data_IF_193699316871
#
_entry.id   IF_193699316871
#
_cell.length_a   1.000
_cell.length_b   1.000
_cell.length_c   1.000
_cell.angle_alpha   90.00
_cell.angle_beta   90.00
_cell.angle_gamma   90.00
#
_symmetry.space_group_name_H-M   'P 1'
#
loop_
_entity.id
_entity.type
_entity.pdbx_description
1 polymer ?
#
# COMPACT_ATOMS: atom_id res chain seq x y z
N UNK A 1 7.00 12.64 0.43
CA UNK A 1 7.44 11.68 0.29
C UNK A 1 5.81 10.65 0.49
N UNK A 2 4.90 10.26 -0.44
CA UNK A 2 4.00 9.48 -0.37
C UNK A 2 4.16 8.57 -1.70
N UNK A 3 3.00 7.37 -1.56
CA UNK A 3 3.30 6.31 -2.78
C UNK A 3 1.28 6.68 -2.92
N UNK A 4 1.16 6.54 -4.22
CA UNK A 4 -0.57 6.18 -4.66
C UNK A 4 -1.09 4.97 -3.92
N UNK A 5 -2.09 4.38 -3.51
CA UNK A 5 -2.94 3.45 -3.25
C UNK A 5 -4.21 3.55 -3.80
N UNK A 6 -4.49 2.10 -4.20
CA UNK A 6 -5.63 2.62 -5.01
C UNK A 6 -6.74 1.63 -3.80
N UNK A 7 -8.10 2.20 -3.44
CA UNK A 7 -8.59 1.13 -2.50
C UNK A 7 -9.66 0.71 -3.92
N UNK A 8 -10.08 -0.16 -3.70
CA UNK A 8 -11.24 -0.60 -4.42
C UNK A 8 -12.67 -1.31 -3.70
N UNK A 9 -13.81 -1.15 -4.09
CA UNK A 9 -14.53 -1.97 -3.39
C UNK A 9 -15.11 -2.92 -4.25
N UNK A 10 -15.25 -4.27 -3.26
CA UNK A 10 -15.47 -5.72 -3.59
C UNK A 10 -16.64 -5.94 -3.25
N UNK A 11 -17.40 -6.65 -3.97
CA UNK A 11 -18.68 -7.83 -3.13
C UNK A 11 -17.60 -9.52 -3.04
N UNK A 12 -17.63 -9.76 -1.69
CA UNK A 12 -17.48 -10.21 -0.62
C UNK A 12 -17.94 -11.86 -1.69
N UNK A 13 -17.37 -12.39 -2.57
CA UNK A 13 -18.10 -13.35 -3.47
C UNK A 13 -16.90 -14.22 -3.80
N UNK A 14 -17.23 -15.73 -4.53
CA UNK A 14 -16.37 -16.16 -5.14
C UNK A 14 -15.95 -15.26 -6.38
N UNK A 15 -14.53 -15.28 -6.61
CA UNK A 15 -14.65 -14.70 -7.88
C UNK A 15 -14.03 -13.39 -8.15
N UNK A 16 -14.70 -12.84 -7.77
CA UNK A 16 -14.73 -11.56 -7.26
C UNK A 16 -13.39 -10.56 -7.34
N UNK A 17 -12.41 -11.27 -6.24
CA UNK A 17 -10.86 -10.90 -6.56
C UNK A 17 -10.21 -11.23 -7.94
N UNK A 18 -10.72 -12.38 -8.16
CA UNK A 18 -10.27 -13.00 -9.64
C UNK A 18 -10.45 -11.96 -10.29
N UNK A 19 -12.06 -11.69 -10.90
CA UNK A 19 -12.29 -10.86 -12.01
C UNK A 19 -11.58 -9.37 -11.57
N UNK A 20 -11.29 -8.89 -10.64
CA UNK A 20 -10.64 -7.60 -10.19
C UNK A 20 -9.01 -7.81 -10.74
N UNK A 21 -8.72 -8.86 -10.54
CA UNK A 21 -7.02 -8.91 -10.95
C UNK A 21 -6.96 -9.46 -12.94
N UNK A 22 -8.03 -9.55 -13.10
CA UNK A 22 -8.63 -10.16 -14.62
C UNK A 22 -8.29 -8.40 -15.38
N UNK A 23 -8.99 -8.07 -15.10
CA UNK A 23 -9.11 -6.33 -15.68
C UNK A 23 -7.51 -5.49 -15.06
N UNK A 24 -6.80 -5.76 -14.29
CA UNK A 24 -5.34 -5.46 -14.47
C UNK A 24 -4.60 -6.31 -15.38
N UNK A 25 -4.73 -7.48 -15.49
CA UNK A 25 -3.95 -8.05 -16.27
C UNK A 25 -4.09 -7.90 -17.99
N UNK A 26 -5.49 -7.92 -18.37
CA UNK A 26 -5.97 -7.68 -19.34
C UNK A 26 -5.37 -6.12 -19.98
N UNK A 27 -5.20 -5.10 -19.12
CA UNK A 27 -4.57 -4.10 -19.65
C UNK A 27 -2.82 -3.48 -19.07
N UNK A 28 -2.40 -4.71 -18.51
CA UNK A 28 -0.96 -4.74 -18.83
C UNK A 28 -0.11 -4.09 -17.33
N UNK A 29 -1.35 -3.71 -16.46
CA UNK A 29 -0.84 -3.11 -15.33
C UNK A 29 -0.69 -4.01 -14.03
N UNK A 30 0.72 -3.73 -13.52
CA UNK A 30 2.02 -4.54 -12.74
C UNK A 30 1.20 -4.25 -10.94
N UNK A 31 0.69 -5.47 -10.06
CA UNK A 31 0.57 -5.10 -8.82
C UNK A 31 1.86 -5.30 -8.10
N UNK A 32 1.83 -4.20 -7.58
CA UNK A 32 3.28 -3.92 -6.29
C UNK A 32 3.05 -4.54 -5.54
N UNK A 33 1.84 -4.15 -4.62
CA UNK A 33 1.39 -4.54 -3.38
C UNK A 33 -0.04 -4.87 -3.17
N UNK A 34 -0.60 -5.59 -2.35
CA UNK A 34 -2.24 -6.17 -2.52
C UNK A 34 -2.32 -6.34 -1.19
N UNK A 35 -3.70 -6.27 -0.46
CA UNK A 35 -3.70 -6.64 0.74
C UNK A 35 -5.47 -6.48 0.74
N UNK A 36 -6.48 -7.16 1.37
CA UNK A 36 -7.77 -7.38 1.00
C UNK A 36 -8.17 -7.57 2.32
N UNK A 37 -9.30 -6.77 2.64
CA UNK A 37 -9.72 -6.30 3.91
C UNK A 37 -11.33 -6.89 3.89
N UNK A 38 -11.95 -7.74 4.92
CA UNK A 38 -13.07 -8.14 4.44
C UNK A 38 -14.11 -7.58 5.54
N UNK A 39 -15.00 -7.80 5.15
CA UNK A 39 -16.43 -7.48 5.72
C UNK A 39 -17.45 -8.25 5.27
N UNK A 40 -18.66 -8.87 5.92
CA UNK A 40 -20.08 -9.65 5.19
C UNK A 40 -19.69 -10.21 4.61
N UNK A 41 -20.59 -8.61 3.49
CA UNK A 41 -20.88 -8.34 2.22
C UNK A 41 -20.07 -8.10 1.49
N UNK A 42 -19.15 -6.87 1.61
CA UNK A 42 -18.01 -6.58 0.87
C UNK A 42 -16.67 -6.90 1.54
N UNK A 43 -15.93 -6.34 0.02
CA UNK A 43 -14.40 -5.97 0.80
C UNK A 43 -13.93 -5.03 0.36
N UNK A 44 -12.36 -4.64 0.84
CA UNK A 44 -11.98 -3.19 0.58
C UNK A 44 -10.67 -4.09 -0.19
N UNK A 45 -10.01 -4.37 -1.51
CA UNK A 45 -8.76 -4.49 -2.17
C UNK A 45 -8.21 -3.20 -2.17
N UNK A 46 -6.61 -2.89 -1.27
CA UNK A 46 -5.96 -1.95 -1.53
C UNK A 46 -4.71 -2.79 -2.21
N UNK A 47 -4.28 -1.71 -3.54
CA UNK A 47 -3.43 -2.32 -4.17
C UNK A 47 -2.27 -1.11 -4.51
N UNK A 48 -1.44 -1.01 -4.41
CA UNK A 48 -0.14 -0.49 -5.04
C UNK A 48 0.58 -0.95 -6.41
N UNK A 49 0.22 -0.28 -7.85
CA UNK A 49 0.17 -0.56 -9.47
C UNK A 49 1.52 0.65 -9.72
N UNK A 50 2.12 -0.14 -10.94
CA UNK A 50 3.06 0.88 -11.43
C UNK A 50 3.04 2.16 -11.84
N UNK A 51 1.65 2.09 -12.92
CA UNK A 51 0.77 3.24 -13.16
C UNK A 51 -0.50 3.55 -12.61
N UNK A 52 -0.86 4.28 -11.75
CA UNK A 52 -1.94 4.58 -10.26
C UNK A 52 -3.01 5.49 -11.62
N UNK A 53 -2.49 6.00 -12.65
CA UNK A 53 -3.62 7.02 -13.25
C UNK A 53 -3.85 5.75 -14.08
N UNK A 54 -3.04 4.91 -14.71
CA UNK A 54 -3.64 3.90 -16.20
C UNK A 54 -5.24 3.07 -15.49
N UNK A 55 -4.48 2.54 -13.90
CA UNK A 55 -5.05 1.76 -12.77
C UNK A 55 -6.45 2.81 -12.94
N UNK A 56 -6.44 3.65 -12.73
CA UNK A 56 -7.73 4.51 -12.29
C UNK A 56 -8.71 4.71 -13.46
N UNK A 57 -8.37 4.69 -14.48
CA UNK A 57 -8.91 5.02 -15.83
C UNK A 57 -9.49 3.70 -16.36
N UNK A 58 -8.89 2.53 -16.34
CA UNK A 58 -9.35 1.00 -16.39
C UNK A 58 -10.31 0.85 -15.28
N UNK A 59 -9.91 0.75 -14.02
CA UNK A 59 -11.29 0.33 -13.64
C UNK A 59 -12.36 1.42 -13.36
N UNK A 60 -12.37 2.84 -13.54
CA UNK A 60 -13.23 3.35 -13.81
C UNK A 60 -14.09 2.92 -14.75
N UNK A 61 -13.48 2.97 -16.43
CA UNK A 61 -14.42 1.89 -17.36
C UNK A 61 -14.77 0.76 -17.31
N UNK A 62 -14.67 -0.09 -16.32
CA UNK A 62 -14.62 -1.49 -15.56
C UNK A 62 -15.91 -1.32 -14.60
N UNK A 63 -16.39 -0.31 -14.61
CA UNK A 63 -17.44 0.22 -13.21
C UNK A 63 -17.19 -0.01 -11.87
N UNK A 64 -15.66 0.25 -12.04
CA UNK A 64 -15.32 -0.26 -9.94
C UNK A 64 -15.49 1.07 -9.25
N UNK A 65 -15.95 0.82 -8.26
CA UNK A 65 -15.91 1.99 -7.10
C UNK A 65 -14.04 1.85 -6.50
N UNK A 66 -13.83 2.66 -6.60
CA UNK A 66 -12.75 2.92 -5.79
C UNK A 66 -12.09 4.73 -5.11
N UNK A 67 -11.25 4.46 -4.57
CA UNK A 67 -10.50 6.05 -4.46
C UNK A 67 -9.15 5.99 -4.22
N UNK A 68 -8.01 6.82 -4.26
CA UNK A 68 -6.64 6.56 -4.36
C UNK A 68 -6.06 7.57 -3.21
N UNK A 69 -5.78 6.87 -2.06
CA UNK A 69 -4.88 7.59 -1.46
C UNK A 69 -3.75 7.43 -0.52
N UNK A 70 -3.11 8.99 -0.45
CA UNK A 70 -1.53 8.63 -0.18
C UNK A 70 -1.31 8.13 0.69
N UNK A 71 -0.44 7.26 1.31
CA UNK A 71 0.06 6.18 2.06
C UNK A 71 1.57 6.27 1.97
N UNK A 72 2.69 5.97 3.62
CA UNK A 72 3.89 5.66 3.48
C UNK A 72 3.94 4.07 3.12
N UNK A 73 4.99 4.57 2.05
CA UNK A 73 6.53 3.21 2.11
C UNK A 73 7.75 2.89 2.74
N UNK A 74 7.98 2.11 3.47
CA UNK A 74 8.72 2.08 4.52
C UNK A 74 9.27 0.94 4.33
N UNK A 75 11.36 1.26 3.94
CA UNK A 75 12.10 0.25 3.55
C UNK A 75 12.39 -0.35 5.04
N UNK A 76 12.56 -1.41 5.46
CA UNK A 76 12.93 -1.97 6.64
C UNK A 76 14.06 -3.17 6.73
N UNK A 77 14.63 -3.49 7.61
CA UNK A 77 15.83 -4.85 7.43
C UNK A 77 14.96 -6.38 7.57
N UNK A 78 15.03 -6.97 6.79
CA UNK A 78 14.10 -8.65 6.71
C UNK A 78 14.46 -8.77 8.34
N UNK A 79 14.42 -8.49 9.58
CA UNK A 79 14.40 -9.10 10.25
C UNK A 79 13.82 -9.06 11.41
N UNK A 80 13.61 -10.01 12.12
CA UNK A 80 12.75 -9.88 13.80
C UNK A 80 13.13 -8.91 14.40
N UNK A 81 11.76 -8.00 14.86
CA UNK A 81 11.89 -6.64 15.28
C UNK A 81 11.93 -5.88 14.87
N UNK A 82 12.24 -5.40 13.46
CA UNK A 82 11.96 -4.52 12.39
C UNK A 82 11.52 -3.45 11.90
N UNK A 83 9.86 -4.26 11.91
CA UNK A 83 8.67 -3.81 12.28
C UNK A 83 8.06 -3.27 13.29
N UNK A 84 8.68 -3.83 14.47
CA UNK A 84 8.53 -3.17 15.92
C UNK A 84 8.77 -2.34 16.61
N UNK A 85 10.14 -1.80 16.04
CA UNK A 85 10.62 -0.71 16.08
C UNK A 85 10.26 0.54 15.51
N UNK A 86 9.79 0.64 14.65
CA UNK A 86 9.25 1.79 13.98
C UNK A 86 7.70 1.81 14.27
N UNK A 87 6.76 0.75 14.51
CA UNK A 87 5.98 0.57 15.02
C UNK A 87 5.42 1.80 16.52
N UNK A 88 6.75 1.35 17.52
CA UNK A 88 6.91 2.09 18.62
C UNK A 88 7.22 3.87 18.44
N UNK A 89 8.38 3.74 17.40
CA UNK A 89 8.48 5.01 17.26
C UNK A 89 7.77 6.00 17.23
N UNK A 90 6.88 5.74 15.94
CA UNK A 90 5.03 5.98 15.49
C UNK A 90 4.35 6.26 16.93
N UNK A 91 4.05 4.96 17.80
CA UNK A 91 3.33 5.12 18.81
C UNK A 91 3.58 5.89 19.82
N UNK A 92 4.67 6.26 20.53
CA UNK A 92 5.60 7.33 21.31
C UNK A 92 5.10 8.57 20.43
N UNK A 93 4.53 9.06 19.26
CA UNK A 93 4.74 10.16 18.74
C UNK A 93 2.99 10.69 18.60
N UNK A 94 2.40 9.27 19.52
CA UNK A 94 0.56 9.57 19.05
C UNK A 94 0.17 9.22 17.82
N UNK A 95 1.01 8.66 16.26
CA UNK A 95 0.98 9.04 15.44
C UNK A 95 0.32 7.00 15.15
N UNK A 96 -1.14 7.00 15.06
CA UNK A 96 -1.97 5.69 14.98
C UNK A 96 -1.79 5.27 13.45
N UNK A 97 -1.67 3.88 13.36
CA UNK A 97 -1.25 2.99 12.18
C UNK A 97 -2.72 2.62 11.86
N UNK A 98 -3.12 3.02 10.84
CA UNK A 98 -4.61 2.04 10.58
C UNK A 98 -4.79 0.98 9.96
N UNK A 99 -3.78 0.85 9.21
CA UNK A 99 -3.16 -0.57 8.58
C UNK A 99 -2.22 -0.53 8.18
N UNK A 100 -1.10 -1.61 7.80
CA UNK A 100 -0.38 -2.20 7.23
C UNK A 100 -0.43 -3.37 6.34
N UNK A 101 0.27 -3.07 5.34
CA UNK A 101 0.56 -4.57 4.52
C UNK A 101 2.15 -4.69 4.15
N UNK A 102 2.83 -5.81 3.41
CA UNK A 102 3.37 -5.98 3.01
C UNK A 102 3.54 -5.62 1.25
N UNK A 103 5.00 -4.92 0.70
CA UNK A 103 5.02 -5.11 -0.60
C UNK A 103 5.72 -5.97 -1.23
N UNK A 104 5.52 -6.54 -2.24
CA UNK A 104 5.87 -8.24 -2.86
C UNK A 104 7.20 -8.09 -3.31
N UNK A 105 8.12 -7.28 -3.72
CA UNK A 105 9.49 -6.87 -3.75
C UNK A 105 10.51 -7.68 -2.65
N UNK A 106 11.40 -8.03 -2.90
CA UNK A 106 12.61 -7.53 -1.74
C UNK A 106 13.93 -7.54 -2.70
N UNK A 107 14.42 -7.04 -1.75
CA UNK A 107 16.24 -6.26 -1.99
C UNK A 107 16.82 -5.70 -1.38
N UNK A 108 18.09 -6.45 -1.28
CA UNK A 108 19.15 -6.23 -0.48
C UNK A 108 19.04 -6.45 1.39
N UNK A 109 18.27 -7.69 1.42
CA UNK A 109 17.74 -7.92 2.82
C UNK A 109 16.81 -6.82 3.35
N UNK A 110 16.11 -6.04 2.37
CA UNK A 110 15.20 -4.93 2.78
C UNK A 110 13.37 -5.73 2.72
N UNK A 111 12.76 -5.70 3.66
CA UNK A 111 11.51 -5.65 3.40
C UNK A 111 10.57 -4.29 3.38
N UNK A 112 9.86 -3.94 2.50
CA UNK A 112 9.41 -3.01 2.07
C UNK A 112 7.65 -3.28 2.93
N UNK A 113 7.12 -2.17 3.98
CA UNK A 113 6.18 -1.76 4.11
C UNK A 113 5.05 -0.99 3.86
N UNK A 114 4.07 -0.95 3.52
CA UNK A 114 3.06 -0.23 3.14
C UNK A 114 2.19 0.25 4.46
N UNK A 115 2.12 1.65 5.16
CA UNK A 115 1.47 2.12 6.44
C UNK A 115 0.48 3.13 5.61
N UNK A 116 -0.59 3.26 6.63
CA UNK A 116 -1.54 4.17 6.67
C UNK A 116 -1.45 4.53 7.59
N UNK A 117 -1.47 6.07 7.58
CA UNK A 117 -1.53 7.19 8.91
C UNK A 117 -2.32 8.28 8.37
N UNK A 118 -3.41 8.46 9.48
CA UNK A 118 -3.91 10.17 9.19
C UNK A 118 -2.91 11.54 8.88
N UNK A 119 -1.70 11.66 9.31
CA UNK A 119 -1.09 12.77 9.31
C UNK A 119 0.21 12.41 8.37
N UNK A 120 0.35 11.82 7.47
CA UNK A 120 1.68 12.02 6.52
C UNK A 120 3.04 12.59 6.94
N UNK A 121 2.70 13.72 6.73
CA UNK A 121 3.57 15.19 6.90
C UNK A 121 4.60 14.63 8.63
N UNK A 122 3.47 14.45 9.36
CA UNK A 122 3.94 14.14 11.02
C UNK A 122 4.56 12.94 10.70
N UNK A 123 4.38 12.15 10.04
CA UNK A 123 5.07 10.76 10.15
C UNK A 123 6.22 10.71 9.43
N UNK A 124 6.63 11.28 8.19
CA UNK A 124 7.60 11.65 7.63
C UNK A 124 8.53 12.79 8.09
N UNK A 125 8.25 13.41 9.54
CA UNK A 125 8.97 14.48 9.96
C UNK A 125 9.73 13.06 10.68
N UNK A 126 9.21 12.19 11.87
CA UNK A 126 9.32 11.73 13.03
C UNK A 126 10.16 10.47 12.96
N UNK A 127 9.55 9.69 11.59
CA UNK A 127 10.29 9.02 11.10
C UNK A 127 12.23 9.49 10.84
N UNK A 128 12.02 10.62 9.97
CA UNK A 128 13.28 11.28 9.80
C UNK A 128 13.76 11.30 10.72
N UNK A 129 13.83 11.68 12.13
CA UNK A 129 14.32 11.97 13.24
C UNK A 129 14.86 10.77 13.61
N UNK A 130 14.25 9.71 13.67
CA UNK A 130 15.10 7.96 13.75
C UNK A 130 15.49 7.89 12.27
N UNK A 131 16.09 8.91 11.02
CA UNK A 131 17.04 8.14 10.35
C UNK A 131 16.05 7.00 9.57
N UNK A 132 14.91 6.98 9.54
CA UNK A 132 13.57 6.09 8.88
C UNK A 132 13.42 6.93 7.72
N UNK A 133 13.83 6.59 6.30
CA UNK A 133 13.28 7.98 5.27
C UNK A 133 12.13 7.25 4.45
N UNK A 134 10.58 7.81 4.35
CA UNK A 134 10.29 6.90 3.12
C UNK A 134 10.26 6.90 1.82
N UNK A 135 10.26 5.98 1.28
CA UNK A 135 10.29 5.13 -0.01
C UNK A 135 9.61 6.52 -1.25
N UNK A 136 10.35 6.73 -1.97
CA UNK A 136 9.19 7.11 -2.95
C UNK A 136 8.93 6.54 -4.35
N UNK A 137 7.36 6.94 -4.90
CA UNK A 137 6.76 5.68 -5.48
C UNK A 137 8.10 5.47 -7.05
N UNK A 138 8.85 6.35 -7.53
CA UNK A 138 10.06 5.94 -8.64
C UNK A 138 10.72 5.03 -7.72
N UNK A 139 10.95 4.84 -6.49
CA UNK A 139 12.00 4.33 -6.26
C UNK A 139 11.26 2.73 -6.26
N UNK A 140 10.01 2.53 -5.48
CA UNK A 140 9.36 1.02 -5.29
C UNK A 140 9.22 1.11 -6.48
N UNK A 141 8.96 1.65 -7.70
CA UNK A 141 8.55 0.98 -9.18
C UNK A 141 10.17 -0.01 -9.87
N UNK A 142 10.97 0.78 -8.94
CA UNK A 142 12.71 0.38 -9.57
C UNK A 142 12.84 -0.80 -9.33
N UNK A 143 11.78 -1.49 -8.19
CA UNK A 143 11.90 -2.97 -7.41
C UNK A 143 11.65 -3.56 -7.87
#
# INVERSE_FOLDING_TARGET
MTVKQISVFLENQPGRLAQFTDVLRENRIDMRALCLAEAPDFGIVRVIVDDAYEAACVLKEAGYVFSITPVLAIAIADEAGSLCEILHVLGEHDINVDYTYAFTARKHNLAYMILRVADNEKAIEVLGRHNIQPVCQEELMGL
#
